data_IF_985872370091
#
_entry.id   IF_985872370091
#
_cell.length_a   1.000
_cell.length_b   1.000
_cell.length_c   1.000
_cell.angle_alpha   90.00
_cell.angle_beta   90.00
_cell.angle_gamma   90.00
#
_symmetry.space_group_name_H-M   'P 1'
#
loop_
_entity.id
_entity.type
_entity.pdbx_description
1 polymer ?
#
# COMPACT_ATOMS: atom_id res chain seq x y z
N UNK A 1 -6.33 8.59 -33.47
CA UNK A 1 -5.77 7.12 -33.66
C UNK A 1 -6.36 6.40 -34.10
N UNK A 2 -5.72 6.09 -35.15
CA UNK A 2 -6.23 4.68 -36.55
C UNK A 2 -6.64 3.33 -35.27
N UNK A 3 -7.99 3.01 -35.82
CA UNK A 3 -8.57 1.69 -35.10
C UNK A 3 -7.61 0.20 -35.63
N UNK A 4 -6.56 0.46 -36.73
CA UNK A 4 -6.20 -0.47 -37.32
C UNK A 4 -4.27 -0.58 -36.23
N UNK A 5 -3.97 0.48 -35.95
CA UNK A 5 -3.24 0.23 -34.91
C UNK A 5 -3.19 -0.12 -33.65
N UNK A 6 -4.33 0.18 -32.97
CA UNK A 6 -4.57 -0.51 -31.59
C UNK A 6 -5.10 -2.05 -31.81
N UNK A 7 -5.44 -2.98 -33.07
CA UNK A 7 -5.44 -3.79 -33.31
C UNK A 7 -4.27 -4.49 -33.74
N UNK A 8 -3.18 -3.92 -34.57
CA UNK A 8 -2.02 -4.69 -34.73
C UNK A 8 -0.92 -4.49 -33.31
N UNK A 9 -1.83 -3.55 -32.22
CA UNK A 9 -0.68 -3.74 -30.93
C UNK A 9 -1.32 -4.63 -30.45
N UNK A 10 -2.50 -5.17 -29.85
CA UNK A 10 -3.20 -6.15 -29.27
C UNK A 10 -3.30 -7.43 -30.05
N UNK A 11 -2.39 -8.14 -31.14
CA UNK A 11 -2.13 -9.27 -31.85
C UNK A 11 -0.48 -9.41 -31.62
N UNK A 12 -0.05 -7.97 -31.49
CA UNK A 12 1.46 -8.52 -31.21
C UNK A 12 2.02 -9.12 -29.99
N UNK A 13 0.77 -8.54 -28.60
CA UNK A 13 0.73 -9.47 -27.61
C UNK A 13 0.39 -10.79 -26.98
N UNK A 14 -0.21 -11.40 -28.30
CA UNK A 14 -0.95 -12.73 -28.24
C UNK A 14 0.38 -13.69 -29.01
N UNK A 15 1.95 -13.08 -29.45
CA UNK A 15 2.35 -13.85 -29.98
C UNK A 15 3.96 -14.47 -29.39
N UNK A 16 3.72 -13.89 -27.41
CA UNK A 16 4.69 -14.45 -26.78
C UNK A 16 4.41 -15.68 -26.30
N UNK A 17 5.14 -16.55 -27.07
CA UNK A 17 5.60 -17.57 -26.62
C UNK A 17 5.00 -18.64 -25.35
N UNK A 18 5.41 -20.02 -26.35
CA UNK A 18 5.03 -21.36 -25.28
C UNK A 18 5.19 -21.01 -23.86
N UNK A 19 4.74 -21.12 -22.98
CA UNK A 19 5.12 -21.47 -21.72
C UNK A 19 5.03 -22.39 -21.40
N UNK A 20 5.92 -23.74 -21.23
CA UNK A 20 6.21 -24.94 -21.11
C UNK A 20 6.15 -24.92 -19.92
N UNK A 21 4.92 -25.57 -19.08
CA UNK A 21 4.65 -25.70 -17.82
C UNK A 21 5.45 -27.27 -17.33
N UNK A 22 6.04 -26.61 -17.08
CA UNK A 22 6.81 -27.71 -16.05
C UNK A 22 6.13 -28.35 -14.91
N UNK A 23 5.33 -29.69 -14.90
CA UNK A 23 4.70 -30.27 -13.77
C UNK A 23 5.58 -30.00 -12.46
N UNK A 24 4.94 -29.07 -11.85
CA UNK A 24 5.18 -29.34 -10.08
C UNK A 24 4.69 -30.70 -9.65
N UNK A 25 5.54 -31.53 -9.03
CA UNK A 25 4.93 -32.11 -7.94
C UNK A 25 4.66 -32.31 -7.06
N UNK A 26 3.04 -32.18 -7.50
CA UNK A 26 2.16 -31.62 -6.20
C UNK A 26 2.42 -33.45 -5.23
N UNK A 27 3.03 -32.95 -3.89
CA UNK A 27 2.48 -33.74 -2.50
C UNK A 27 4.29 -33.33 -2.21
N UNK A 28 4.58 -32.18 -1.65
CA UNK A 28 5.02 -31.66 -0.84
C UNK A 28 4.81 -31.16 0.55
N UNK A 29 4.19 -32.35 1.52
CA UNK A 29 3.57 -31.27 2.63
C UNK A 29 4.94 -30.68 3.45
N UNK A 30 4.54 -29.48 3.03
CA UNK A 30 5.66 -28.52 3.38
C UNK A 30 4.97 -28.08 4.86
N UNK A 31 5.28 -29.09 5.62
CA UNK A 31 5.32 -28.94 7.16
C UNK A 31 5.10 -27.27 7.59
N UNK A 32 4.47 -26.67 8.13
CA UNK A 32 4.14 -25.31 8.24
C UNK A 32 4.93 -24.75 8.92
N UNK A 33 6.18 -24.00 8.50
CA UNK A 33 7.36 -23.11 8.80
C UNK A 33 6.99 -22.38 9.71
N UNK A 34 7.11 -22.13 10.94
CA UNK A 34 6.49 -21.56 11.92
C UNK A 34 6.52 -20.17 11.12
N UNK A 35 5.88 -19.55 10.94
CA UNK A 35 6.05 -18.06 10.11
C UNK A 35 6.75 -16.79 11.69
N UNK A 36 7.89 -16.51 10.56
CA UNK A 36 9.03 -16.10 11.46
C UNK A 36 8.45 -14.68 11.49
N UNK A 37 7.65 -14.18 11.82
CA UNK A 37 7.60 -12.90 12.12
C UNK A 37 9.03 -11.74 12.26
N UNK A 38 9.18 -11.69 10.95
CA UNK A 38 10.65 -10.78 11.10
C UNK A 38 10.03 -9.24 11.82
N UNK A 39 9.73 -9.14 12.93
CA UNK A 39 9.82 -7.88 13.79
C UNK A 39 11.70 -6.93 13.21
N UNK A 40 11.33 -5.72 12.84
CA UNK A 40 12.59 -4.73 13.13
C UNK A 40 13.43 -5.67 13.11
N UNK A 41 14.57 -5.51 12.56
CA UNK A 41 16.06 -6.07 12.67
C UNK A 41 16.19 -6.48 14.45
N UNK A 42 15.82 -5.98 15.08
CA UNK A 42 15.49 -6.08 16.11
C UNK A 42 15.19 -7.59 17.24
N UNK A 43 14.18 -8.33 16.57
CA UNK A 43 13.78 -9.47 17.12
C UNK A 43 13.23 -10.35 15.97
N UNK A 44 13.73 -11.16 16.02
CA UNK A 44 13.56 -12.43 15.35
C UNK A 44 12.76 -13.31 16.74
N UNK A 45 11.56 -13.24 16.61
CA UNK A 45 10.69 -13.68 17.83
C UNK A 45 9.74 -14.30 16.71
N UNK A 46 8.85 -16.24 17.62
CA UNK A 46 8.08 -16.19 16.78
C UNK A 46 7.04 -15.50 17.26
N UNK A 47 5.68 -16.01 16.40
CA UNK A 47 4.55 -15.27 16.62
C UNK A 47 3.97 -15.75 17.87
N UNK A 48 4.01 -16.49 18.26
CA UNK A 48 3.69 -17.20 19.40
C UNK A 48 4.26 -16.68 20.77
N UNK A 49 5.65 -16.19 20.78
CA UNK A 49 6.38 -15.62 21.73
C UNK A 49 6.23 -13.90 22.21
N UNK A 50 5.25 -13.33 20.48
CA UNK A 50 5.34 -12.09 21.13
C UNK A 50 3.88 -11.63 21.99
N UNK A 51 4.45 -11.10 22.78
CA UNK A 51 3.10 -10.17 24.07
C UNK A 51 1.97 -9.92 23.42
N UNK A 52 2.01 -9.09 22.50
CA UNK A 52 1.08 -8.65 21.85
C UNK A 52 0.50 -9.12 21.05
N UNK A 53 -1.34 -9.29 20.83
CA UNK A 53 -1.70 -9.30 19.45
C UNK A 53 -1.72 -9.40 17.97
N UNK A 54 -1.10 -10.07 17.08
CA UNK A 54 -0.66 -10.12 15.66
C UNK A 54 -2.22 -10.69 14.83
N UNK A 55 -2.32 -10.01 13.93
CA UNK A 55 -2.64 -9.96 12.76
C UNK A 55 -1.92 -10.45 11.55
N UNK A 56 -1.85 -11.53 10.77
CA UNK A 56 -1.31 -11.83 9.43
C UNK A 56 -1.97 -11.95 8.26
N UNK A 57 -2.31 -10.94 7.46
CA UNK A 57 -2.69 -11.12 6.08
C UNK A 57 -1.93 -11.40 4.93
N UNK A 58 -1.72 -12.84 4.39
CA UNK A 58 -1.21 -13.71 3.47
C UNK A 58 -1.70 -12.34 2.36
N UNK A 59 -0.53 -12.91 1.07
CA UNK A 59 -0.77 -12.15 -0.06
C UNK A 59 -2.28 -12.58 -1.22
N UNK A 60 -2.67 -14.26 -1.06
CA UNK A 60 -4.12 -14.84 -0.73
C UNK A 60 -5.33 -13.87 -0.25
N UNK A 61 -5.00 -13.64 1.08
CA UNK A 61 -6.07 -13.45 1.93
C UNK A 61 -6.23 -11.81 1.41
N UNK A 62 -5.03 -11.25 1.49
CA UNK A 62 -5.15 -9.74 0.55
C UNK A 62 -5.99 -9.50 -0.51
N UNK A 63 -5.68 -10.94 -1.59
CA UNK A 63 -6.61 -10.70 -3.01
C UNK A 63 -7.75 -11.43 -2.71
N UNK A 64 -8.08 -12.25 -2.14
CA UNK A 64 -9.57 -12.59 -1.99
C UNK A 64 -10.42 -11.55 -1.55
N UNK A 65 -10.10 -10.59 -0.57
CA UNK A 65 -10.69 -9.73 0.17
C UNK A 65 -10.48 -8.16 -0.73
N UNK A 66 -10.03 -8.57 -1.95
CA UNK A 66 -9.70 -7.35 -2.93
C UNK A 66 -8.99 -6.26 -2.48
N UNK A 67 -8.40 -6.29 -1.43
CA UNK A 67 -7.38 -5.12 -0.64
C UNK A 67 -6.90 -4.49 -1.88
N UNK A 68 -7.21 -3.22 -2.00
CA UNK A 68 -6.41 -2.32 -2.78
C UNK A 68 -6.11 -1.27 -1.93
N UNK A 69 -6.51 -0.80 -0.78
CA UNK A 69 -6.07 0.63 -0.02
C UNK A 69 -5.65 0.06 1.63
N UNK A 70 -5.43 0.72 2.30
CA UNK A 70 -5.08 0.38 3.93
C UNK A 70 -6.32 0.35 4.52
N UNK A 71 -7.57 0.94 3.87
CA UNK A 71 -8.78 1.34 4.55
C UNK A 71 -9.43 -0.27 4.13
N UNK A 72 -9.19 -1.16 3.48
CA UNK A 72 -9.65 -2.30 3.44
C UNK A 72 -9.67 -3.33 4.93
N UNK A 73 -8.03 -2.69 5.30
CA UNK A 73 -8.01 -3.51 6.59
C UNK A 73 -9.06 -3.46 7.92
N UNK A 74 -9.60 -2.30 7.58
CA UNK A 74 -10.58 -2.33 8.74
C UNK A 74 -11.84 -3.54 8.35
N UNK A 75 -11.79 -4.20 7.27
CA UNK A 75 -13.05 -5.16 7.70
C UNK A 75 -12.29 -6.24 7.99
N UNK A 76 -11.05 -6.62 7.77
CA UNK A 76 -10.28 -7.38 7.75
C UNK A 76 -9.47 -7.93 9.25
N UNK A 77 -9.04 -6.97 9.71
CA UNK A 77 -8.62 -7.04 11.19
C UNK A 77 -9.15 -6.37 12.25
N UNK A 78 -9.86 -7.32 13.29
CA UNK A 78 -10.15 -6.89 14.69
C UNK A 78 -9.71 -5.68 15.14
N UNK A 79 -10.71 -4.92 15.35
CA UNK A 79 -10.25 -3.75 16.54
C UNK A 79 -9.48 -2.69 15.77
N UNK A 80 -8.88 -2.81 14.37
CA UNK A 80 -8.49 -1.71 13.65
C UNK A 80 -10.16 -0.60 13.17
N UNK A 81 -9.89 0.52 13.10
CA UNK A 81 -10.96 1.60 12.35
C UNK A 81 -9.78 2.12 11.59
N UNK A 82 -9.99 2.46 9.79
CA UNK A 82 -9.52 3.65 9.10
C UNK A 82 -10.81 3.88 8.89
N UNK A 83 -11.10 5.28 9.10
CA UNK A 83 -12.26 6.02 8.91
C UNK A 83 -12.05 6.33 7.00
N UNK A 84 -12.92 6.25 5.60
CA UNK A 84 -13.29 7.05 4.70
C UNK A 84 -13.31 8.31 5.20
N UNK A 85 -12.69 9.59 4.52
CA UNK A 85 -13.17 10.83 4.98
C UNK A 85 -13.21 11.49 3.14
N UNK A 86 -13.35 10.58 1.86
CA UNK A 86 -13.58 10.81 0.98
C UNK A 86 -12.36 11.86 0.21
N UNK A 87 -11.07 11.19 0.79
CA UNK A 87 -9.90 11.41 -0.06
C UNK A 87 -8.98 10.64 0.98
N UNK A 88 -7.89 10.63 -0.07
CA UNK A 88 -6.58 9.93 0.42
C UNK A 88 -5.34 10.78 1.39
N UNK A 89 -6.19 11.70 1.80
CA UNK A 89 -5.28 12.86 2.85
C UNK A 89 -5.55 12.40 3.82
N UNK A 90 -6.88 11.90 4.43
CA UNK A 90 -7.02 11.59 5.65
C UNK A 90 -6.91 10.13 6.11
N UNK A 91 -5.60 9.61 5.86
CA UNK A 91 -5.73 8.06 6.61
C UNK A 91 -5.13 7.81 8.07
N UNK A 92 -6.74 8.76 8.52
CA UNK A 92 -6.51 7.95 10.39
C UNK A 92 -6.94 6.46 10.94
N UNK A 93 -5.92 6.27 10.97
CA UNK A 93 -5.57 5.04 11.73
C UNK A 93 -6.15 4.92 13.35
N UNK A 94 -6.71 3.76 13.82
CA UNK A 94 -7.25 3.78 15.16
C UNK A 94 -7.15 2.01 15.43
N UNK A 95 -6.25 1.61 16.55
CA UNK A 95 -6.03 0.55 17.28
C UNK A 95 -6.51 0.60 18.34
N UNK A 96 -7.43 -0.50 19.09
CA UNK A 96 -8.37 -0.53 19.86
C UNK A 96 -8.77 1.14 20.50
N UNK A 97 -9.20 1.99 19.44
CA UNK A 97 -9.07 3.25 19.76
C UNK A 97 -8.51 4.21 19.94
N UNK A 98 -7.15 3.94 20.18
CA UNK A 98 -6.10 4.64 19.82
C UNK A 98 -5.53 5.37 18.37
N UNK A 99 -5.72 6.09 18.72
CA UNK A 99 -5.42 6.98 16.60
C UNK A 99 -5.15 8.24 16.96
N UNK A 100 -4.98 8.67 16.05
CA UNK A 100 -4.81 10.78 15.80
C UNK A 100 -5.73 10.76 14.51
N UNK A 101 -6.45 11.78 14.07
CA UNK A 101 -7.03 12.50 13.13
C UNK A 101 -6.46 13.81 12.10
N UNK A 102 -5.95 14.12 13.86
CA UNK A 102 -4.87 15.38 13.12
C UNK A 102 -3.75 15.69 14.13
N UNK A 103 -2.54 16.18 13.14
CA UNK A 103 -0.93 15.65 13.78
C UNK A 103 -0.02 14.32 13.43
N UNK A 104 0.63 14.37 14.41
CA UNK A 104 0.75 12.89 13.98
C UNK A 104 0.27 11.67 14.32
N UNK A 105 0.86 10.32 13.24
CA UNK A 105 -0.13 9.50 13.77
C UNK A 105 0.41 8.58 14.88
N UNK A 106 -1.02 8.24 15.34
CA UNK A 106 -0.41 7.39 16.79
C UNK A 106 -0.35 5.65 16.51
N UNK A 107 -0.57 5.18 15.26
CA UNK A 107 -0.06 3.79 14.48
C UNK A 107 0.75 4.22 13.36
N UNK A 108 2.29 3.16 14.06
CA UNK A 108 2.74 3.32 12.90
C UNK A 108 2.90 2.35 11.48
N UNK A 109 3.19 2.92 10.07
CA UNK A 109 3.22 2.05 9.27
C UNK A 109 4.75 2.09 8.81
N UNK A 110 5.36 0.53 8.20
CA UNK A 110 6.72 0.59 7.82
C UNK A 110 6.32 -0.18 6.47
N UNK A 111 7.51 -0.42 5.47
CA UNK A 111 7.07 -0.89 4.21
C UNK A 111 8.55 -1.07 3.55
N UNK A 112 8.94 -2.56 4.38
CA UNK A 112 10.09 -3.32 3.89
C UNK A 112 11.09 -2.80 5.40
N UNK A 113 10.72 -2.87 6.26
CA UNK A 113 11.28 -1.78 7.84
C UNK A 113 11.78 -0.24 7.44
N UNK A 114 11.21 0.54 6.31
CA UNK A 114 11.31 1.77 6.30
C UNK A 114 9.95 2.58 6.89
N UNK A 115 10.17 3.48 7.80
CA UNK A 115 8.91 3.75 8.62
C UNK A 115 8.58 4.95 7.26
N UNK A 116 7.21 4.79 7.39
CA UNK A 116 6.20 6.60 6.40
C UNK A 116 5.98 7.15 7.87
N UNK A 117 6.20 8.21 7.69
CA UNK A 117 6.50 9.46 8.57
C UNK A 117 5.05 10.33 8.36
N UNK A 118 4.76 10.36 7.67
CA UNK A 118 3.05 11.20 7.42
C UNK A 118 1.78 10.34 6.99
N UNK A 119 1.31 10.51 8.05
CA UNK A 119 -0.21 9.72 7.28
C UNK A 119 -0.77 9.81 6.25
N UNK A 120 -0.78 10.88 5.83
CA UNK A 120 -1.03 11.14 4.17
C UNK A 120 -0.53 10.11 2.83
N UNK A 121 0.77 9.88 3.58
CA UNK A 121 1.23 8.73 2.53
C UNK A 121 1.11 7.09 3.15
N UNK A 122 -0.12 6.72 4.00
CA UNK A 122 -0.06 5.57 4.68
C UNK A 122 -1.39 4.78 3.48
N UNK A 123 -1.86 5.56 2.75
CA UNK A 123 -2.57 5.00 1.64
C UNK A 123 -1.80 5.00 0.31
N UNK A 124 -1.20 3.87 -0.38
CA UNK A 124 -0.23 3.79 -1.80
C UNK A 124 -1.08 2.63 -2.18
N UNK A 125 -0.16 2.18 -3.26
CA UNK A 125 -0.82 1.16 -4.20
C UNK A 125 -0.19 0.33 -3.87
N UNK A 126 -1.10 -1.33 -3.66
CA UNK A 126 -1.12 -2.47 -2.62
C UNK A 126 -0.35 -3.44 -3.87
N UNK A 127 -0.41 -3.60 -4.52
CA UNK A 127 0.16 -4.56 -6.00
C UNK A 127 0.90 -5.58 -5.95
N UNK A 128 2.05 -4.64 -5.16
CA UNK A 128 3.08 -5.69 -4.81
C UNK A 128 3.55 -6.77 -3.70
N UNK A 129 2.13 -6.38 -2.62
CA UNK A 129 2.53 -6.83 -1.48
C UNK A 129 2.73 -8.46 -1.38
N UNK A 130 3.40 -8.37 -0.45
CA UNK A 130 3.52 -10.25 0.08
C UNK A 130 2.71 -10.49 1.12
N UNK A 131 2.89 -9.70 2.28
CA UNK A 131 1.92 -9.79 3.22
C UNK A 131 2.07 -8.68 4.19
N UNK A 132 1.08 -8.29 4.91
CA UNK A 132 0.44 -7.08 5.83
C UNK A 132 1.04 -7.79 7.37
N UNK A 133 1.64 -7.35 8.55
CA UNK A 133 1.23 -7.72 9.22
C UNK A 133 0.69 -6.68 10.41
N UNK A 134 -0.17 -6.86 11.25
CA UNK A 134 -0.82 -6.11 12.16
C UNK A 134 -0.81 -6.25 13.68
N UNK A 135 0.18 -5.37 14.57
CA UNK A 135 1.01 -5.45 15.20
C UNK A 135 -0.34 -4.21 16.18
N UNK A 136 -1.11 -5.08 17.27
CA UNK A 136 -2.10 -4.32 17.90
C UNK A 136 -1.28 -4.03 19.63
N UNK A 137 -0.96 -2.99 19.58
CA UNK A 137 -0.89 -2.38 21.65
C UNK A 137 0.31 -1.62 21.02
N UNK A 138 1.04 -1.03 22.17
CA UNK A 138 1.80 -0.03 21.87
C UNK A 138 3.23 -0.84 21.59
N UNK A 139 3.64 -0.19 20.98
CA UNK A 139 5.23 -0.32 20.12
C UNK A 139 6.47 0.67 20.35
N UNK A 140 6.09 1.29 21.18
CA UNK A 140 7.29 2.34 21.44
C UNK A 140 8.35 2.18 21.58
N UNK A 141 8.82 0.99 22.25
CA UNK A 141 10.22 0.72 23.15
C UNK A 141 11.05 0.16 22.03
N UNK A 142 10.86 -0.35 21.06
CA UNK A 142 11.32 -1.23 19.62
C UNK A 142 11.22 -0.05 18.50
N UNK A 143 10.42 0.63 18.05
CA UNK A 143 9.71 1.33 17.24
C UNK A 143 9.76 2.82 17.37
N UNK A 144 9.70 3.47 18.50
CA UNK A 144 9.82 4.64 19.09
C UNK A 144 8.63 5.58 18.92
N UNK A 145 8.31 7.04 17.91
CA UNK A 145 7.69 7.43 17.90
C UNK A 145 6.39 6.98 16.90
N UNK A 146 5.27 7.35 17.12
CA UNK A 146 4.28 6.80 16.33
C UNK A 146 3.73 5.20 16.53
N UNK A 147 3.95 4.72 17.58
CA UNK A 147 3.45 3.74 17.90
C UNK A 147 3.29 2.96 19.26
N UNK A 148 1.87 3.93 19.97
CA UNK A 148 1.49 3.85 20.93
C UNK A 148 0.23 3.21 20.57
N UNK A 149 -0.68 3.13 19.38
CA UNK A 149 -1.68 2.37 19.09
C UNK A 149 -1.24 1.16 18.93
N UNK A 150 0.26 0.68 17.89
CA UNK A 150 0.07 -0.57 17.14
C UNK A 150 1.08 0.42 16.15
N UNK A 151 1.59 -1.12 14.82
CA UNK A 151 1.89 -1.01 14.15
C UNK A 151 1.55 -1.36 12.87
N UNK A 152 2.00 -1.21 11.62
CA UNK A 152 0.95 -1.78 10.37
C UNK A 152 2.75 -1.84 9.50
N UNK A 153 2.85 -3.54 9.49
CA UNK A 153 3.84 -3.71 8.70
C UNK A 153 3.87 -4.05 7.16
N UNK A 154 4.29 -3.62 6.22
CA UNK A 154 4.28 -4.07 4.73
C UNK A 154 5.55 -4.65 3.83
N UNK A 155 5.44 -5.95 3.67
CA UNK A 155 6.21 -6.77 3.27
C UNK A 155 6.17 -6.64 1.82
N UNK A 156 6.99 -6.63 0.94
CA UNK A 156 6.76 -6.37 -0.78
C UNK A 156 7.69 -7.55 -0.58
N UNK A 157 7.34 -8.35 -2.24
CA UNK A 157 7.97 -9.79 -2.56
C UNK A 157 9.51 -9.21 -2.50
N UNK A 158 10.04 -10.29 -2.03
CA UNK A 158 11.91 -10.44 -2.02
C UNK A 158 12.10 -10.79 -3.73
N UNK A 159 12.78 -10.28 -4.61
CA UNK A 159 13.61 -10.81 -5.82
C UNK A 159 14.38 -11.38 -5.81
N UNK A 160 14.79 -12.00 -4.53
CA UNK A 160 15.53 -13.37 -4.64
C UNK A 160 14.62 -14.43 -3.73
N UNK A 161 13.40 -14.81 -3.51
CA UNK A 161 12.65 -15.76 -2.92
C UNK A 161 11.73 -16.01 -4.10
N UNK A 162 11.48 -14.88 -4.85
CA UNK A 162 10.33 -14.91 -6.21
C UNK A 162 10.87 -14.19 -7.66
N UNK A 163 10.67 -15.05 -8.51
CA UNK A 163 11.33 -14.60 -9.93
C UNK A 163 10.20 -14.76 -10.97
N UNK A 164 9.99 -13.78 -11.35
CA UNK A 164 8.80 -13.65 -12.50
C UNK A 164 8.17 -12.13 -13.25
N UNK A 165 7.61 -12.25 -13.63
CA UNK A 165 6.05 -10.99 -14.18
C UNK A 165 4.89 -11.10 -13.61
N UNK A 166 4.96 -10.55 -12.61
CA UNK A 166 3.36 -10.04 -12.16
C UNK A 166 2.32 -9.05 -13.01
N UNK A 167 1.53 -9.51 -13.36
CA UNK A 167 0.92 -8.70 -14.29
C UNK A 167 -0.85 -8.61 -13.44
N UNK A 168 -1.67 -7.12 -13.18
CA UNK A 168 -2.55 -7.26 -12.70
C UNK A 168 -3.58 -6.69 -13.62
N UNK A 169 -5.00 -6.78 -14.24
CA UNK A 169 -5.71 -5.91 -15.04
C UNK A 169 -7.15 -6.06 -14.18
N UNK A 170 -7.97 -4.86 -14.21
CA UNK A 170 -8.93 -4.84 -13.44
C UNK A 170 -9.68 -4.07 -13.66
N UNK A 171 -11.37 -4.62 -13.64
CA UNK A 171 -12.16 -3.77 -14.32
C UNK A 171 -13.63 -3.63 -13.62
N UNK A 172 -14.14 -2.67 -13.08
CA UNK A 172 -15.24 -2.46 -12.06
C UNK A 172 -16.26 -1.27 -12.23
N UNK A 173 -17.34 -1.76 -11.61
CA UNK A 173 -18.64 -0.39 -11.80
C UNK A 173 -18.20 0.98 -11.73
N UNK A 174 -18.92 1.85 -12.58
CA UNK A 174 -18.62 2.79 -12.18
C UNK A 174 -16.89 3.81 -12.98
N UNK A 175 -17.10 2.57 -13.79
CA UNK A 175 -15.65 2.91 -14.60
C UNK A 175 -14.19 2.67 -14.01
N UNK A 176 -14.38 1.77 -13.29
CA UNK A 176 -12.93 1.50 -12.23
C UNK A 176 -11.98 0.80 -13.20
N UNK A 177 -11.08 1.50 -13.56
CA UNK A 177 -9.47 0.72 -13.78
C UNK A 177 -8.69 0.48 -12.98
N UNK A 178 -7.95 -0.46 -13.04
CA UNK A 178 -6.79 -0.57 -12.32
C UNK A 178 -5.57 -1.64 -13.38
N UNK A 179 -4.21 -1.19 -13.01
CA UNK A 179 -3.46 -2.02 -14.10
C UNK A 179 -2.15 -2.23 -13.17
N UNK A 180 -1.36 -3.07 -13.23
CA UNK A 180 -0.11 -3.11 -12.41
C UNK A 180 0.89 -4.34 -12.89
N UNK A 181 1.98 -4.10 -13.36
CA UNK A 181 3.35 -4.93 -13.70
C UNK A 181 4.49 -4.16 -13.22
N UNK A 182 4.90 -5.85 -12.28
CA UNK A 182 6.07 -5.97 -11.34
C UNK A 182 7.11 -6.95 -11.99
N UNK A 183 8.00 -6.49 -12.57
CA UNK A 183 9.05 -8.27 -12.89
C UNK A 183 9.96 -8.13 -11.62
N UNK A 184 10.43 -9.20 -11.24
CA UNK A 184 11.25 -9.90 -10.29
C UNK A 184 12.22 -10.72 -10.59
N UNK A 185 13.65 -10.13 -10.70
CA UNK A 185 14.93 -10.81 -11.50
C UNK A 185 16.24 -11.11 -10.35
N UNK A 186 16.67 -11.88 -10.19
CA UNK A 186 17.62 -12.45 -9.35
C UNK A 186 18.84 -12.23 -10.55
N UNK A 187 20.01 -11.57 -10.29
CA UNK A 187 20.76 -11.59 -11.67
C UNK A 187 22.01 -12.83 -11.22
N UNK A 188 22.25 -12.98 -9.89
CA UNK A 188 22.73 -13.91 -9.68
C UNK A 188 23.14 -14.35 -8.45
N UNK A 189 23.76 -14.96 -7.20
CA UNK A 189 23.90 -15.20 -6.12
C UNK A 189 23.95 -14.12 -5.13
N UNK A 190 24.13 -12.98 -5.12
CA UNK A 190 24.73 -11.59 -4.68
C UNK A 190 23.63 -10.10 -5.04
N UNK A 191 23.02 -10.25 -6.40
CA UNK A 191 22.13 -9.14 -6.63
C UNK A 191 20.64 -9.51 -7.34
N UNK A 192 19.83 -8.98 -6.54
CA UNK A 192 18.31 -9.61 -7.15
C UNK A 192 17.77 -8.06 -7.36
N UNK A 193 16.82 -7.61 -8.14
CA UNK A 193 16.18 -6.38 -8.12
C UNK A 193 14.29 -6.78 -8.59
N UNK A 194 13.81 -6.14 -8.23
CA UNK A 194 12.35 -5.57 -8.94
C UNK A 194 12.06 -4.47 -9.17
N UNK A 195 11.46 -4.03 -10.43
CA UNK A 195 10.68 -3.02 -10.93
C UNK A 195 9.24 -3.19 -11.26
N UNK A 196 8.98 -2.28 -10.72
CA UNK A 196 7.21 -2.22 -11.14
C UNK A 196 6.60 -0.66 -11.62
N UNK A 197 5.90 -0.67 -12.26
CA UNK A 197 4.19 0.66 -11.75
C UNK A 197 2.94 0.22 -11.97
N UNK A 198 2.21 0.64 -11.89
CA UNK A 198 0.69 0.91 -11.51
C UNK A 198 -0.02 2.00 -12.58
N UNK A 199 -1.10 1.87 -12.62
CA UNK A 199 -1.93 3.07 -13.09
C UNK A 199 -3.66 2.54 -12.53
N UNK A 200 -4.43 3.43 -11.63
CA UNK A 200 -5.26 3.46 -11.57
C UNK A 200 -6.45 4.50 -11.86
N UNK A 201 -7.20 4.21 -12.24
CA UNK A 201 -8.64 5.03 -12.27
C UNK A 201 -9.75 4.75 -11.97
N UNK A 202 -10.36 5.74 -10.97
CA UNK A 202 -11.61 5.61 -10.60
C UNK A 202 -12.97 6.61 -10.97
N UNK A 203 -14.09 6.38 -11.79
CA UNK A 203 -14.90 7.62 -13.00
C UNK A 203 -15.80 8.00 -11.49
N UNK A 204 -15.67 7.87 -10.36
CA UNK A 204 -16.43 8.21 -9.05
C UNK A 204 -18.01 7.88 -9.18
N UNK A 205 -18.31 7.93 -8.24
CA UNK A 205 -20.04 7.81 -7.75
C UNK A 205 -21.19 8.99 -7.25
N UNK A 206 -20.53 9.75 -6.51
CA UNK A 206 -21.10 10.86 -5.99
C UNK A 206 -21.49 11.77 -7.28
N UNK A 207 -22.42 12.81 -7.08
CA UNK A 207 -23.07 13.66 -8.05
C UNK A 207 -23.11 15.01 -7.59
N UNK A 208 -22.67 15.81 -7.49
CA UNK A 208 -23.07 17.27 -7.27
C UNK A 208 -24.43 18.18 -7.67
N UNK A 209 -24.76 18.21 -6.81
CA UNK A 209 -26.20 18.70 -7.37
C UNK A 209 -26.12 20.08 -8.13
N UNK A 210 -25.25 20.79 -7.22
CA UNK A 210 -24.84 22.36 -7.80
C UNK A 210 -24.17 22.67 -9.15
N UNK A 211 -22.95 21.93 -8.82
CA UNK A 211 -22.31 21.44 -10.32
C UNK A 211 -23.03 20.79 -11.33
N UNK A 212 -23.69 20.61 -11.91
CA UNK A 212 -24.54 20.00 -13.15
C UNK A 212 -24.88 18.80 -13.30
N UNK A 213 -24.90 17.91 -11.52
CA UNK A 213 -24.56 16.59 -11.80
C UNK A 213 -22.98 15.92 -12.07
N UNK A 214 -22.04 17.00 -11.89
CA UNK A 214 -20.64 16.30 -12.24
C UNK A 214 -20.48 15.21 -10.94
N UNK A 215 -19.61 14.16 -11.31
CA UNK A 215 -19.32 13.36 -10.62
C UNK A 215 -17.94 13.87 -9.61
N UNK A 216 -18.03 13.82 -8.78
CA UNK A 216 -16.97 14.49 -8.03
C UNK A 216 -15.99 13.90 -7.11
N UNK A 217 -16.18 12.27 -6.83
CA UNK A 217 -15.09 11.56 -6.66
C UNK A 217 -14.10 11.09 -7.69
N UNK A 218 -14.38 11.17 -9.02
CA UNK A 218 -13.20 10.97 -9.40
C UNK A 218 -11.89 10.70 -9.07
N UNK A 219 -10.99 9.47 -9.57
CA UNK A 219 -9.77 9.67 -9.22
C UNK A 219 -8.80 8.72 -10.52
N UNK A 220 -7.87 9.40 -10.31
CA UNK A 220 -6.75 8.48 -11.33
C UNK A 220 -5.08 8.60 -9.90
N UNK A 221 -4.28 7.36 -10.02
CA UNK A 221 -3.04 7.51 -9.41
C UNK A 221 -2.49 6.44 -10.62
N UNK A 222 -1.01 7.11 -10.11
CA UNK A 222 0.03 6.40 -11.23
C UNK A 222 1.20 6.61 -10.62
N UNK A 223 1.81 5.29 -10.65
CA UNK A 223 3.31 5.23 -10.16
C UNK A 223 4.07 4.25 -10.25
N UNK A 224 5.37 4.08 -9.09
CA UNK A 224 5.97 2.80 -9.65
C UNK A 224 7.27 2.54 -8.31
N UNK A 225 7.63 1.58 -8.27
CA UNK A 225 8.63 0.98 -7.45
C UNK A 225 9.47 0.39 -7.75
N UNK A 226 11.03 0.49 -7.41
CA UNK A 226 12.05 -0.09 -7.48
C UNK A 226 12.60 -0.72 -5.77
N UNK A 227 13.00 -1.79 -6.16
CA UNK A 227 13.93 -2.29 -5.15
C UNK A 227 14.96 -3.50 -5.42
N UNK A 228 16.30 -2.86 -4.77
CA UNK A 228 17.53 -4.04 -5.47
C UNK A 228 17.83 -4.46 -3.92
N UNK A 229 18.81 -5.84 -3.87
CA UNK A 229 19.48 -6.53 -3.13
C UNK A 229 20.43 -6.84 -3.54
N UNK A 230 21.38 -6.08 -2.80
CA UNK A 230 23.14 -6.74 -2.57
C UNK A 230 23.71 -6.96 -1.62
N UNK A 231 24.13 -8.37 -1.77
CA UNK A 231 24.65 -8.91 -0.69
C UNK A 231 26.30 -8.66 -1.34
N UNK A 232 26.95 -8.05 -0.87
CA UNK A 232 28.56 -7.74 -0.63
C UNK A 232 29.46 -8.67 -0.61
N UNK A 233 28.94 -9.43 0.76
CA UNK A 233 29.57 -10.51 1.35
C UNK A 233 28.11 -11.84 1.86
N UNK A 234 29.05 -13.18 2.33
CA UNK A 234 27.59 -13.72 2.66
C UNK A 234 27.27 -12.87 4.29
N UNK A 235 27.89 -11.77 4.93
CA UNK A 235 27.73 -11.29 6.35
C UNK A 235 26.92 -9.89 5.99
N UNK A 236 26.84 -8.89 4.70
CA UNK A 236 26.30 -7.96 4.46
C UNK A 236 25.33 -8.33 3.50
N UNK A 237 24.82 -6.99 4.13
CA UNK A 237 23.07 -7.41 3.06
C UNK A 237 22.70 -5.61 2.81
N UNK A 238 22.56 -5.30 1.94
CA UNK A 238 22.32 -3.49 1.10
C UNK A 238 20.71 -4.09 0.64
N UNK A 239 19.62 -3.29 1.16
CA UNK A 239 18.66 -3.65 0.75
C UNK A 239 17.50 -2.11 0.50
N UNK A 240 17.71 -2.12 -0.76
CA UNK A 240 17.18 -0.12 -1.53
C UNK A 240 15.77 -0.45 -1.83
N UNK A 241 15.23 0.69 -1.36
CA UNK A 241 13.90 0.48 -2.24
C UNK A 241 13.64 2.24 -2.81
N UNK A 242 12.76 2.33 -3.70
CA UNK A 242 12.48 3.82 -3.96
C UNK A 242 11.04 3.72 -4.62
N UNK A 243 10.18 4.27 -3.99
CA UNK A 243 8.94 4.59 -4.48
C UNK A 243 8.12 5.91 -4.94
N UNK A 244 7.45 5.89 -6.29
CA UNK A 244 6.71 7.18 -6.09
C UNK A 244 5.63 6.77 -6.52
N UNK A 245 4.59 7.95 -6.55
CA UNK A 245 3.51 8.39 -6.54
C UNK A 245 2.75 9.43 -6.51
N UNK A 246 1.82 9.52 -8.02
CA UNK A 246 1.08 10.84 -8.49
C UNK A 246 -0.38 10.62 -8.12
N UNK A 247 -0.80 11.14 -7.23
CA UNK A 247 -2.28 10.96 -7.06
C UNK A 247 -3.29 12.66 -7.65
N UNK A 248 -4.45 12.15 -8.41
CA UNK A 248 -5.22 13.40 -8.84
C UNK A 248 -6.66 12.66 -8.44
N UNK A 249 -7.13 13.31 -7.40
CA UNK A 249 -8.92 12.98 -7.29
C UNK A 249 -9.81 14.61 -6.64
N UNK A 250 -11.13 14.45 -7.08
CA UNK A 250 -11.36 14.89 -6.56
C UNK A 250 -11.75 14.85 -5.11
N UNK A 251 -12.81 14.64 -4.47
CA UNK A 251 -13.18 13.96 -3.19
C UNK A 251 -14.08 15.06 -2.28
N UNK A 252 -14.30 15.02 -1.05
CA UNK A 252 -14.57 15.37 -0.18
C UNK A 252 -16.87 15.54 -0.27
N UNK A 253 -17.68 14.36 -1.33
CA UNK A 253 -18.28 14.18 -1.29
C UNK A 253 -19.32 14.60 -0.38
N UNK A 254 -19.20 15.57 0.22
CA UNK A 254 -19.78 16.23 1.69
C UNK A 254 -20.79 17.01 1.43
N UNK A 255 -22.31 16.59 2.09
CA UNK A 255 -23.54 17.26 2.45
C UNK A 255 -24.24 17.74 3.83
N UNK A 256 -24.63 18.65 3.94
CA UNK A 256 -24.92 18.79 5.31
C UNK A 256 -26.14 17.81 6.03
N UNK A 257 -25.29 17.98 7.06
CA UNK A 257 -25.97 16.79 8.02
C UNK A 257 -27.26 17.48 8.75
N UNK A 258 -28.74 17.13 8.60
CA UNK A 258 -30.36 17.78 9.43
C UNK A 258 -29.95 16.61 10.77
N UNK A 259 -30.06 17.86 11.68
CA UNK A 259 -30.04 17.07 13.50
C UNK A 259 -31.81 16.37 13.46
N UNK A 260 -32.42 16.96 13.03
CA UNK A 260 -33.61 16.72 13.30
C UNK A 260 -34.16 15.51 12.53
N UNK A 261 -34.25 15.46 11.21
CA UNK A 261 -34.17 14.13 10.78
C UNK A 261 -33.46 12.77 10.85
N UNK A 262 -32.14 13.24 10.99
CA UNK A 262 -30.88 12.06 10.79
C UNK A 262 -30.23 12.18 9.57
N UNK A 263 -30.69 12.91 8.78
CA UNK A 263 -30.15 12.82 6.95
C UNK A 263 -29.18 13.22 6.82
N UNK A 264 -28.50 12.93 6.00
CA UNK A 264 -27.87 13.89 5.18
C UNK A 264 -28.54 14.44 3.37
N UNK A 265 -27.91 15.75 3.55
CA UNK A 265 -28.42 16.41 2.12
C UNK A 265 -27.07 15.75 1.18
N UNK A 266 -28.22 15.87 -0.43
CA UNK A 266 -27.34 15.85 -1.05
C UNK A 266 -25.99 16.67 -1.52
N UNK A 267 -24.86 16.20 -1.91
CA UNK A 267 -24.07 17.00 -2.06
C UNK A 267 -24.25 18.35 -3.04
N UNK A 268 -24.15 19.65 -2.45
CA UNK A 268 -24.44 20.84 -3.69
C UNK A 268 -23.62 21.61 -3.52
N UNK A 269 -22.19 21.79 -3.38
CA UNK A 269 -21.34 22.59 -2.89
C UNK A 269 -20.86 23.36 -4.75
N UNK A 270 -20.66 24.58 -4.14
CA UNK A 270 -20.23 25.42 -5.34
C UNK A 270 -19.01 25.36 -5.72
N UNK A 271 -17.91 25.57 -5.03
CA UNK A 271 -16.41 24.95 -5.23
C UNK A 271 -16.25 23.70 -5.37
N UNK A 272 -15.37 23.19 -6.42
CA UNK A 272 -14.80 21.64 -6.61
C UNK A 272 -13.70 21.32 -5.91
N UNK A 273 -14.41 20.54 -4.65
CA UNK A 273 -13.09 19.72 -4.02
C UNK A 273 -12.37 19.03 -4.67
N UNK A 274 -10.88 18.95 -4.29
CA UNK A 274 -10.05 18.30 -4.79
C UNK A 274 -8.78 17.80 -4.22
N UNK A 275 -7.98 16.44 -4.41
CA UNK A 275 -6.31 16.75 -3.56
C UNK A 275 -5.48 15.73 -4.55
N UNK A 276 -4.53 16.55 -4.34
CA UNK A 276 -3.24 16.74 -5.62
C UNK A 276 -2.30 15.96 -4.46
N UNK A 277 -1.75 14.61 -5.08
CA UNK A 277 -0.23 14.45 -4.48
C UNK A 277 0.69 13.59 -5.30
N UNK A 278 2.06 14.15 -4.81
CA UNK A 278 2.96 13.38 -5.19
C UNK A 278 3.93 12.86 -4.16
N UNK A 279 4.44 11.95 -3.77
CA UNK A 279 4.48 11.39 -3.09
C UNK A 279 6.22 10.14 -2.96
N UNK A 280 7.24 10.71 -2.48
CA UNK A 280 8.64 9.99 -2.72
C UNK A 280 8.98 9.44 -1.55
N UNK A 281 9.05 7.92 -1.80
CA UNK A 281 9.75 7.62 -0.85
C UNK A 281 10.94 6.50 -1.16
N UNK A 282 11.66 7.16 -0.40
CA UNK A 282 13.33 5.90 -0.88
C UNK A 282 13.77 5.12 0.83
N UNK A 283 14.57 4.47 0.90
CA UNK A 283 15.01 3.84 2.31
C UNK A 283 16.00 2.92 1.69
N UNK A 284 17.07 2.38 2.66
CA UNK A 284 18.21 1.54 2.86
C UNK A 284 18.12 0.86 4.05
N UNK A 285 18.11 -0.36 4.09
CA UNK A 285 18.22 -1.41 4.89
C UNK A 285 20.22 -1.24 5.05
N UNK A 286 20.39 -1.74 5.56
CA UNK A 286 21.99 -2.23 6.35
C UNK A 286 22.27 -3.33 6.93
N UNK A 287 22.46 -4.54 6.62
CA UNK A 287 22.05 -5.50 7.65
C UNK A 287 24.04 -6.02 7.54
N UNK A 288 24.59 -6.10 8.62
CA UNK A 288 26.06 -6.67 8.89
C UNK A 288 26.02 -7.65 10.53
N UNK A 289 25.97 -9.45 9.55
CA UNK A 289 26.07 -10.23 10.66
C UNK A 289 27.30 -10.86 10.85
N UNK A 290 27.70 -11.00 11.87
CA UNK A 290 28.83 -11.30 12.69
C UNK A 290 28.86 -12.65 13.23
N UNK A 291 29.81 -13.53 14.31
CA UNK A 291 29.36 -14.66 14.40
C UNK A 291 28.54 -14.44 15.94
N UNK A 292 28.38 -13.22 16.55
CA UNK A 292 28.13 -13.25 17.79
C UNK A 292 27.23 -11.76 17.83
N UNK A 293 26.76 -11.09 17.03
CA UNK A 293 26.15 -9.72 16.88
C UNK A 293 25.01 -9.55 15.56
N UNK A 294 23.87 -9.36 15.32
CA UNK A 294 24.00 -8.31 14.02
C UNK A 294 23.71 -7.14 14.19
N UNK A 295 24.82 -6.16 13.30
CA UNK A 295 24.46 -4.80 13.55
C UNK A 295 23.11 -4.52 12.25
N UNK A 296 22.70 -3.21 12.56
CA UNK A 296 21.46 -3.44 11.20
C UNK A 296 21.28 -1.75 11.10
N UNK A 297 21.51 -1.04 9.89
CA UNK A 297 20.85 0.32 10.13
C UNK A 297 19.97 0.80 9.22
N UNK A 298 19.04 1.74 9.48
CA UNK A 298 17.65 2.08 8.73
C UNK A 298 17.54 3.37 8.20
N UNK A 299 17.74 3.93 6.81
CA UNK A 299 17.81 5.15 6.67
C UNK A 299 16.82 5.27 5.35
N UNK A 300 15.51 6.15 5.94
CA UNK A 300 14.62 6.17 5.02
C UNK A 300 14.56 8.16 4.61
N UNK A 301 13.97 8.41 3.65
CA UNK A 301 13.88 9.45 3.07
C UNK A 301 12.25 9.64 2.34
N UNK A 302 11.27 10.64 2.65
CA UNK A 302 10.04 11.15 2.33
C UNK A 302 10.25 12.14 1.93
N UNK A 303 9.16 12.35 0.76
CA UNK A 303 9.23 13.92 0.44
C UNK A 303 7.21 13.62 -0.07
N UNK A 304 6.62 14.52 0.50
CA UNK A 304 5.37 14.97 0.21
C UNK A 304 5.07 16.36 0.12
N UNK A 305 4.66 16.26 -1.23
CA UNK A 305 3.90 17.35 -1.81
C UNK A 305 2.65 17.18 -2.10
N UNK A 306 1.39 17.63 -1.28
CA UNK A 306 0.29 17.87 -1.79
C UNK A 306 -0.69 19.09 -1.84
N UNK A 307 -1.92 19.10 -2.32
CA UNK A 307 -2.58 19.99 -2.30
C UNK A 307 -3.85 19.87 -2.08
N UNK A 308 -4.43 20.61 -1.39
CA UNK A 308 -6.34 20.23 -0.86
C UNK A 308 -6.94 21.26 -1.24
N UNK A 309 -7.93 21.19 -1.92
CA UNK A 309 -8.90 22.00 -2.01
C UNK A 309 -10.60 21.28 -1.48
N UNK A 310 -10.94 22.70 -0.27
CA UNK A 310 -12.08 21.99 -0.11
C UNK A 310 -13.23 23.27 0.40
N UNK A 311 -14.61 22.83 0.02
CA UNK A 311 -15.68 23.73 -0.11
C UNK A 311 -16.01 23.45 1.41
N UNK A 312 -16.14 24.54 2.04
CA UNK A 312 -16.35 24.35 3.83
C UNK A 312 -17.86 24.52 4.39
N UNK A 313 -18.62 25.06 3.63
CA UNK A 313 -19.70 25.41 3.76
C UNK A 313 -20.70 24.36 3.24
N UNK A 314 -20.59 23.29 2.24
CA UNK A 314 -21.04 22.96 1.55
C UNK A 314 -22.22 22.91 0.72
N UNK A 315 -22.45 24.25 0.25
CA UNK A 315 -23.34 24.68 -0.05
C UNK A 315 -23.44 25.33 -1.39
N UNK A 316 -24.41 25.85 -2.00
CA UNK A 316 -24.45 26.41 -3.38
C UNK A 316 -24.65 28.09 -3.09
#
# INVERSE_FOLDING_TARGET
MNKSKLLAFALALLSIGNVCAEEVDTLKIVDVEEVLIIAAPKENRKLRELPNAVTLLSQQDMQAAQVNSIKNLTALVPNIFIPDYGSRLTSAVYIRGIGSRINTPSVGLYVDNIPYIDKSAFDFNYSDIERIDVLRGPQGTLYGRNAMGGLIKVHTKSPFSYQGTDFRIGAGTHNQYNTSVTHYHRMNERFAFSAGGFYEYEGGFFRNAALNNKKVDKGQSAGGRIRAIYLPSDNWKLDFNVSYEYGDQGGYPYGLYNKETGDVAKTAYNDESSYYRNLLNAGLNVEYQAQNFTLSAVTGYQHLKDRMFLDQDFTA
#
